data_IF_273509338544
#
_entry.id   IF_273509338544
#
_cell.length_a   1.000
_cell.length_b   1.000
_cell.length_c   1.000
_cell.angle_alpha   90.00
_cell.angle_beta   90.00
_cell.angle_gamma   90.00
#
_symmetry.space_group_name_H-M   'P 1'
#
loop_
_entity.id
_entity.type
_entity.pdbx_description
1 polymer ?
#
# COMPACT_ATOMS: atom_id res chain seq x y z
N UNK A 1 -16.15 -7.71 -33.39
CA UNK A 1 -15.88 -9.01 -32.82
C UNK A 1 -16.01 -8.43 -31.23
N UNK A 2 -16.81 -7.91 -30.40
CA UNK A 2 -17.24 -7.22 -29.54
C UNK A 2 -17.28 -8.08 -28.51
N UNK A 3 -15.93 -8.58 -27.83
CA UNK A 3 -15.70 -9.23 -26.54
C UNK A 3 -17.11 -8.51 -25.50
N UNK A 4 -17.53 -9.64 -24.90
CA UNK A 4 -18.25 -8.94 -23.61
C UNK A 4 -17.43 -9.09 -22.52
N UNK A 5 -16.97 -7.76 -21.95
CA UNK A 5 -16.06 -7.20 -20.90
C UNK A 5 -16.95 -7.46 -19.62
N UNK A 6 -18.03 -7.89 -19.42
CA UNK A 6 -19.41 -7.83 -18.17
C UNK A 6 -18.50 -8.61 -17.24
N UNK A 7 -17.40 -9.34 -16.93
CA UNK A 7 -16.65 -10.34 -15.81
C UNK A 7 -15.42 -10.29 -15.96
N UNK A 8 -14.46 -9.48 -16.61
CA UNK A 8 -13.05 -9.35 -16.66
C UNK A 8 -12.64 -9.30 -14.71
N UNK A 9 -11.58 -10.65 -14.68
CA UNK A 9 -11.20 -9.92 -13.09
C UNK A 9 -10.06 -9.03 -13.32
N UNK A 10 -9.84 -8.39 -12.83
CA UNK A 10 -8.15 -7.36 -12.09
C UNK A 10 -7.08 -8.79 -12.66
N UNK A 11 -6.79 -9.50 -12.49
CA UNK A 11 -5.92 -10.66 -12.82
C UNK A 11 -5.76 -11.10 -14.45
N UNK A 12 -6.90 -11.05 -14.91
CA UNK A 12 -7.50 -11.50 -16.65
C UNK A 12 -6.71 -10.17 -17.36
N UNK A 13 -7.42 -8.79 -16.61
CA UNK A 13 -7.06 -8.03 -17.37
C UNK A 13 -5.44 -7.82 -17.16
N UNK A 14 -4.63 -7.51 -16.20
CA UNK A 14 -3.17 -7.58 -16.00
C UNK A 14 -2.63 -8.96 -17.23
N UNK A 15 -3.16 -9.98 -17.12
CA UNK A 15 -2.73 -11.13 -18.26
C UNK A 15 -2.85 -10.35 -20.17
N UNK A 16 -4.47 -9.96 -20.15
CA UNK A 16 -4.42 -9.02 -21.14
C UNK A 16 -3.56 -8.59 -21.71
N UNK A 17 -3.10 -7.37 -20.66
CA UNK A 17 -2.43 -6.37 -21.05
C UNK A 17 -0.77 -6.62 -21.29
N UNK A 18 -0.27 -7.32 -20.35
CA UNK A 18 0.91 -8.16 -20.48
C UNK A 18 1.03 -8.56 -21.95
N UNK A 19 0.20 -9.43 -22.65
CA UNK A 19 -0.08 -10.21 -23.71
C UNK A 19 0.09 -8.81 -24.78
N UNK A 20 -0.73 -8.11 -24.77
CA UNK A 20 -0.79 -6.84 -25.67
C UNK A 20 0.12 -6.37 -25.75
N UNK A 21 0.67 -5.70 -24.74
CA UNK A 21 2.33 -4.89 -25.26
C UNK A 21 3.24 -5.94 -25.25
N UNK A 22 3.38 -6.78 -25.60
CA UNK A 22 4.70 -8.12 -25.51
C UNK A 22 5.72 -8.21 -24.21
N UNK A 23 4.88 -7.95 -23.09
CA UNK A 23 5.87 -8.08 -22.19
C UNK A 23 6.41 -9.36 -21.69
N UNK A 24 7.70 -9.39 -21.82
CA UNK A 24 8.46 -10.44 -21.48
C UNK A 24 8.12 -11.52 -20.11
N UNK A 25 8.10 -12.57 -20.33
CA UNK A 25 8.19 -13.37 -19.34
C UNK A 25 9.23 -13.36 -18.37
N UNK A 26 9.44 -12.97 -17.01
CA UNK A 26 10.19 -13.10 -16.14
C UNK A 26 9.83 -14.76 -15.23
N UNK A 27 10.88 -15.86 -15.27
CA UNK A 27 10.84 -16.77 -14.41
C UNK A 27 11.15 -16.61 -13.52
N UNK A 28 11.76 -15.54 -12.47
CA UNK A 28 12.11 -15.24 -11.25
C UNK A 28 10.80 -14.79 -10.43
N UNK A 29 10.02 -14.45 -10.88
CA UNK A 29 9.03 -14.13 -10.15
C UNK A 29 7.84 -14.53 -10.16
N UNK A 30 6.40 -14.48 -8.97
CA UNK A 30 5.97 -15.31 -8.32
C UNK A 30 4.73 -15.33 -10.19
N UNK A 31 4.63 -14.54 -10.82
CA UNK A 31 3.81 -14.74 -11.76
C UNK A 31 4.10 -14.27 -13.19
N UNK A 32 5.33 -15.27 -13.77
CA UNK A 32 6.34 -15.00 -15.07
C UNK A 32 5.22 -14.93 -16.34
N UNK A 33 3.86 -15.26 -16.31
CA UNK A 33 2.95 -14.34 -17.51
C UNK A 33 3.15 -12.93 -17.65
N UNK A 34 2.96 -12.11 -16.22
CA UNK A 34 2.42 -10.49 -16.03
C UNK A 34 3.87 -9.77 -16.24
N UNK A 35 5.21 -10.89 -16.05
CA UNK A 35 6.52 -9.99 -16.08
C UNK A 35 6.57 -9.72 -14.85
N UNK A 36 7.72 -8.21 -14.29
CA UNK A 36 8.18 -8.32 -13.14
C UNK A 36 6.73 -7.18 -12.70
N UNK A 37 7.06 -6.32 -12.99
CA UNK A 37 6.14 -5.02 -12.59
C UNK A 37 4.78 -5.31 -12.30
N UNK A 38 4.45 -6.15 -13.73
CA UNK A 38 2.53 -6.39 -13.28
C UNK A 38 2.79 -7.48 -12.17
N UNK A 39 3.30 -8.40 -11.72
CA UNK A 39 3.44 -9.14 -10.96
C UNK A 39 3.32 -8.70 -9.30
N UNK A 40 4.58 -7.98 -9.45
CA UNK A 40 4.38 -7.03 -8.14
C UNK A 40 3.34 -6.26 -7.83
N UNK A 41 2.47 -5.37 -8.88
CA UNK A 41 1.40 -4.81 -8.14
C UNK A 41 -0.08 -6.01 -8.02
N UNK A 42 0.16 -7.21 -8.81
CA UNK A 42 -0.85 -8.13 -8.41
C UNK A 42 -0.45 -8.30 -7.21
N UNK A 43 0.79 -9.08 -6.67
CA UNK A 43 0.96 -9.19 -5.32
C UNK A 43 0.68 -8.17 -4.20
N UNK A 44 1.50 -7.23 -4.17
CA UNK A 44 0.52 -6.06 -3.45
C UNK A 44 -0.88 -5.91 -3.75
N UNK A 45 -1.93 -6.63 -4.33
CA UNK A 45 -3.24 -6.21 -4.59
C UNK A 45 -4.08 -7.29 -3.60
N UNK A 46 -3.06 -8.16 -3.49
CA UNK A 46 -3.27 -9.83 -2.71
C UNK A 46 -3.53 -9.32 -1.22
N UNK A 47 -2.06 -8.57 -0.79
CA UNK A 47 -1.74 -8.31 0.30
C UNK A 47 -2.60 -7.36 0.99
N UNK A 48 -3.47 -6.53 0.37
CA UNK A 48 -4.13 -5.37 -0.07
C UNK A 48 -5.15 -6.24 0.66
N UNK A 49 -5.45 -7.00 0.73
CA UNK A 49 -6.96 -7.80 1.06
C UNK A 49 -7.97 -7.94 0.05
N UNK A 50 -8.04 -7.57 -1.82
CA UNK A 50 -8.61 -8.01 -2.83
C UNK A 50 -8.97 -9.45 -2.35
N UNK A 51 -10.54 -9.36 -2.80
CA UNK A 51 -10.67 -11.25 -2.69
C UNK A 51 -9.86 -12.04 -3.63
N UNK A 52 -9.40 -13.22 -3.31
CA UNK A 52 -8.96 -13.74 -4.37
C UNK A 52 -9.27 -15.07 -4.67
N UNK A 53 -9.34 -15.77 -5.44
CA UNK A 53 -9.44 -17.11 -6.15
C UNK A 53 -8.27 -17.91 -5.62
N UNK A 54 -8.85 -19.36 -5.09
CA UNK A 54 -8.03 -20.80 -4.70
C UNK A 54 -7.79 -21.21 -6.25
N UNK A 55 -6.62 -21.03 -7.20
CA UNK A 55 -6.45 -21.38 -8.14
C UNK A 55 -5.53 -22.35 -7.98
N UNK A 56 -5.47 -24.06 -8.48
CA UNK A 56 -4.93 -25.18 -8.30
C UNK A 56 -3.67 -24.83 -7.62
N UNK A 57 -2.59 -24.08 -7.88
CA UNK A 57 -0.98 -23.79 -7.33
C UNK A 57 -0.84 -21.89 -6.91
N UNK A 58 -1.62 -20.97 -7.42
CA UNK A 58 -1.15 -19.73 -7.10
C UNK A 58 -2.97 -19.03 -6.74
N UNK A 59 -2.79 -18.08 -5.82
CA UNK A 59 -3.90 -17.47 -5.80
C UNK A 59 -4.41 -16.07 -6.59
N UNK A 60 -4.84 -16.43 -7.38
CA UNK A 60 -5.60 -15.06 -8.23
C UNK A 60 -6.41 -13.63 -7.51
N UNK A 61 -6.24 -12.49 -7.93
CA UNK A 61 -6.92 -11.68 -7.38
C UNK A 61 -8.60 -11.88 -8.68
N UNK A 62 -9.56 -12.01 -7.53
CA UNK A 62 -10.94 -12.21 -8.68
C UNK A 62 -11.81 -11.39 -8.43
N UNK A 63 -11.77 -9.82 -8.21
CA UNK A 63 -12.14 -8.45 -8.26
C UNK A 63 -12.29 -8.25 -9.32
N UNK A 64 -13.04 -7.00 -9.99
CA UNK A 64 -13.04 -6.72 -10.86
C UNK A 64 -12.26 -5.35 -11.01
N UNK A 65 -11.81 -4.86 -11.55
CA UNK A 65 -11.14 -3.58 -11.59
C UNK A 65 -11.83 -2.51 -11.31
N UNK A 66 -13.33 -2.00 -10.42
CA UNK A 66 -13.98 -1.05 -9.92
C UNK A 66 -13.77 -1.64 -8.42
N UNK A 67 -13.15 -2.69 -8.25
CA UNK A 67 -12.41 -2.56 -6.79
C UNK A 67 -11.51 -1.54 -6.69
N UNK A 68 -10.45 -1.43 -7.43
CA UNK A 68 -9.63 -0.56 -7.04
C UNK A 68 -9.34 0.82 -6.77
N UNK A 69 -8.47 1.19 -5.77
CA UNK A 69 -8.72 2.97 -5.18
C UNK A 69 -7.29 3.21 -5.37
N UNK A 70 -7.03 4.56 -5.02
CA UNK A 70 -6.34 5.22 -5.00
C UNK A 70 -5.22 4.44 -3.69
N UNK A 71 -5.87 4.14 -2.72
CA UNK A 71 -5.04 3.53 -1.42
C UNK A 71 -4.51 2.39 -1.92
N UNK A 72 -5.09 1.84 -3.02
CA UNK A 72 -3.71 0.40 -3.66
C UNK A 72 -3.10 0.77 -4.18
N UNK A 73 -2.94 2.18 -5.04
CA UNK A 73 -1.69 2.83 -5.50
C UNK A 73 -0.92 3.33 -4.40
N UNK A 74 -1.37 3.69 -3.54
CA UNK A 74 -0.63 4.26 -2.28
C UNK A 74 0.34 3.34 -1.62
N UNK A 75 -0.44 2.06 -1.42
CA UNK A 75 0.46 0.84 -0.84
C UNK A 75 1.09 0.24 -1.41
N UNK A 76 1.36 0.24 -2.95
CA UNK A 76 1.85 -0.41 -3.97
C UNK A 76 3.06 0.52 -3.97
N UNK A 77 2.99 1.39 -3.90
CA UNK A 77 4.59 2.48 -4.62
C UNK A 77 5.47 2.76 -3.38
N UNK A 78 4.53 3.05 -2.15
CA UNK A 78 5.33 3.44 -0.54
C UNK A 78 5.76 2.38 0.13
N UNK A 79 4.70 1.87 0.12
CA UNK A 79 4.81 0.62 1.37
C UNK A 79 5.33 -0.59 0.90
N UNK A 80 4.88 -1.10 -0.45
CA UNK A 80 5.25 -2.34 -0.84
C UNK A 80 6.36 -2.40 -1.83
N UNK A 81 6.68 -1.20 -3.07
CA UNK A 81 7.81 -1.31 -3.99
C UNK A 81 9.33 -1.28 -2.85
N UNK A 82 9.19 -0.63 -1.92
CA UNK A 82 10.86 -0.27 -1.51
C UNK A 82 10.70 -1.29 -0.82
N UNK A 83 10.44 -2.45 -0.49
CA UNK A 83 10.37 -3.64 0.68
C UNK A 83 10.58 -4.79 -0.37
N UNK A 84 10.35 -4.89 -1.75
CA UNK A 84 10.33 -6.12 -2.36
C UNK A 84 11.27 -6.07 -3.78
N UNK A 85 12.62 -5.43 -2.79
CA UNK A 85 13.71 -5.56 -3.78
C UNK A 85 13.89 -4.72 -5.13
N UNK A 86 12.85 -3.60 -4.75
CA UNK A 86 12.87 -2.72 -6.04
C UNK A 86 13.70 -1.69 -5.22
N UNK A 87 15.07 -1.39 -5.28
CA UNK A 87 15.92 -0.61 -4.83
C UNK A 87 16.51 0.56 -5.84
N UNK A 88 16.64 0.26 -6.77
CA UNK A 88 17.10 1.41 -7.98
C UNK A 88 16.14 2.04 -8.52
N UNK A 89 16.45 3.66 -8.74
CA UNK A 89 15.61 4.29 -9.00
C UNK A 89 15.43 3.93 -10.63
N UNK A 90 15.98 3.54 -11.44
CA UNK A 90 15.56 2.50 -12.89
C UNK A 90 14.55 1.96 -12.49
N UNK A 91 14.87 0.96 -11.89
CA UNK A 91 13.71 -0.14 -11.62
C UNK A 91 12.22 0.30 -11.38
N UNK A 92 12.64 1.26 -10.12
CA UNK A 92 11.56 1.94 -9.57
C UNK A 92 10.58 2.43 -10.79
N UNK A 93 11.24 3.60 -11.23
CA UNK A 93 11.02 4.19 -12.84
C UNK A 93 10.08 3.25 -13.55
N UNK A 94 10.69 2.22 -14.07
CA UNK A 94 10.02 1.45 -14.85
C UNK A 94 8.62 0.27 -14.71
N UNK A 95 8.70 0.14 -13.26
CA UNK A 95 7.29 -0.55 -12.48
C UNK A 95 6.58 0.51 -12.51
N UNK A 96 6.57 1.98 -12.33
CA UNK A 96 6.04 3.33 -12.08
C UNK A 96 5.01 3.63 -13.41
N UNK A 97 6.07 3.18 -14.63
CA UNK A 97 5.69 3.76 -15.89
C UNK A 97 4.82 2.35 -16.68
N UNK A 98 5.47 0.98 -16.04
CA UNK A 98 4.19 -0.39 -16.60
C UNK A 98 2.82 -0.17 -16.07
N UNK A 99 3.18 0.40 -14.72
CA UNK A 99 1.76 0.38 -13.73
C UNK A 99 0.26 1.30 -15.18
N UNK A 100 1.46 2.89 -14.94
CA UNK A 100 0.62 3.69 -15.32
C UNK A 100 0.31 3.47 -17.14
N UNK A 101 1.11 2.39 -17.91
CA UNK A 101 0.64 1.80 -19.04
C UNK A 101 -0.56 0.76 -19.10
N UNK A 102 -0.78 0.21 -17.97
CA UNK A 102 -1.31 -0.77 -17.87
C UNK A 102 -2.97 -0.02 -17.33
N UNK A 103 -3.01 0.94 -16.58
CA UNK A 103 -4.32 2.02 -16.97
C UNK A 103 -4.73 2.85 -18.12
N UNK A 104 -3.68 3.49 -19.00
CA UNK A 104 -4.12 3.35 -20.40
C UNK A 104 -4.08 2.78 -20.94
N UNK A 105 -3.98 1.31 -20.56
CA UNK A 105 -4.19 0.73 -22.07
C UNK A 105 -5.72 0.27 -21.42
N UNK A 106 -6.47 0.21 -19.77
CA UNK A 106 -7.71 0.24 -20.20
C UNK A 106 -8.56 1.06 -20.55
N UNK A 107 -8.19 2.34 -20.06
CA UNK A 107 -8.77 3.57 -20.58
C UNK A 107 -9.20 3.63 -22.09
N UNK A 108 -8.07 2.78 -22.72
CA UNK A 108 -8.39 2.68 -24.22
C UNK A 108 -9.07 1.80 -24.87
N UNK A 109 -9.26 0.59 -24.30
CA UNK A 109 -10.36 -0.13 -24.30
C UNK A 109 -11.50 -0.33 -23.48
N UNK A 110 -11.61 1.01 -22.94
CA UNK A 110 -13.06 1.39 -22.63
C UNK A 110 -13.21 0.23 -21.66
N UNK A 111 -12.60 0.12 -20.93
CA UNK A 111 -13.07 -1.24 -19.59
C UNK A 111 -13.25 0.01 -18.27
N UNK A 112 -14.24 -0.07 -17.93
CA UNK A 112 -14.79 0.90 -16.25
C UNK A 112 -13.68 0.40 -15.33
N UNK A 113 -13.01 1.26 -14.72
CA UNK A 113 -12.49 1.12 -13.56
C UNK A 113 -12.77 2.27 -12.65
N UNK A 114 -12.10 2.09 -11.30
CA UNK A 114 -12.74 3.36 -10.13
C UNK A 114 -11.77 3.98 -10.12
N UNK A 115 -10.69 4.24 -10.68
CA UNK A 115 -10.30 5.18 -10.92
C UNK A 115 -10.20 6.41 -11.97
N UNK A 116 -11.34 5.60 -13.32
CA UNK A 116 -11.30 6.25 -14.29
C UNK A 116 -11.60 8.14 -13.93
N UNK A 117 -11.11 9.06 -14.66
CA UNK A 117 -11.47 10.30 -13.88
C UNK A 117 -10.44 11.20 -13.82
N UNK A 118 -9.12 10.24 -12.59
CA UNK A 118 -8.12 10.78 -12.05
C UNK A 118 -7.57 11.14 -12.87
N UNK A 119 -6.57 11.49 -12.85
CA UNK A 119 -5.08 12.49 -12.91
C UNK A 119 -3.91 11.11 -12.50
N UNK A 120 -4.10 10.46 -13.05
CA UNK A 120 -2.98 9.07 -12.56
C UNK A 120 -1.57 9.72 -12.72
N UNK A 121 -1.27 10.35 -13.59
CA UNK A 121 0.27 11.09 -13.64
C UNK A 121 0.56 11.78 -12.83
N UNK A 122 -0.42 12.53 -12.23
CA UNK A 122 -0.06 13.29 -11.10
C UNK A 122 -0.15 12.80 -9.72
N UNK A 123 -0.72 11.78 -9.19
CA UNK A 123 -1.05 10.96 -8.71
C UNK A 123 0.32 9.29 -8.22
N UNK A 124 0.99 9.65 -9.43
CA UNK A 124 1.87 8.88 -9.53
C UNK A 124 3.25 9.55 -9.06
N UNK A 125 3.22 10.59 -9.65
CA UNK A 125 4.36 11.35 -9.08
C UNK A 125 4.39 11.92 -7.79
N UNK A 126 3.07 12.00 -6.95
CA UNK A 126 3.00 12.50 -5.55
C UNK A 126 3.19 11.58 -5.05
N UNK A 127 2.89 10.26 -5.16
CA UNK A 127 3.17 9.32 -4.11
C UNK A 127 4.61 9.12 -4.23
N UNK A 128 5.37 8.96 -5.50
CA UNK A 128 6.67 8.69 -5.53
C UNK A 128 7.45 10.04 -4.91
N UNK A 129 7.08 11.25 -4.62
CA UNK A 129 7.66 12.04 -4.10
C UNK A 129 7.62 12.25 -2.57
N UNK A 130 6.81 11.30 -2.22
CA UNK A 130 6.00 11.23 -0.73
C UNK A 130 7.10 9.81 0.25
N UNK A 131 7.45 8.72 -1.02
CA UNK A 131 7.61 7.49 -0.58
C UNK A 131 8.84 8.04 0.33
N UNK A 132 10.17 8.63 0.19
CA UNK A 132 10.96 8.79 0.82
C UNK A 132 10.42 9.12 2.67
N UNK A 133 10.02 9.99 2.06
CA UNK A 133 9.67 10.89 3.52
C UNK A 133 9.08 9.62 4.74
N UNK A 134 7.99 8.37 4.07
CA UNK A 134 7.26 7.77 4.48
C UNK A 134 8.30 6.31 4.72
N UNK A 135 9.12 6.31 4.23
CA UNK A 135 10.80 5.04 4.30
C UNK A 135 11.41 5.72 5.81
N UNK A 136 11.65 7.13 5.24
CA UNK A 136 12.44 7.33 6.48
C UNK A 136 11.56 7.34 8.20
N UNK A 137 10.10 7.63 8.05
CA UNK A 137 9.28 7.89 9.20
C UNK A 137 9.11 6.21 9.52
N UNK A 138 9.20 5.15 8.70
CA UNK A 138 8.98 3.91 8.90
C UNK A 138 10.12 3.68 9.44
N UNK A 139 11.23 3.72 9.68
CA UNK A 139 12.58 3.35 9.99
C UNK A 139 12.87 4.09 11.49
N UNK A 140 12.43 4.94 11.36
CA UNK A 140 12.27 5.85 13.02
C UNK A 140 11.67 5.17 13.46
N UNK A 141 10.20 4.83 13.14
CA UNK A 141 9.37 3.57 13.83
C UNK A 141 9.80 2.55 14.47
N UNK A 142 10.35 1.62 13.31
CA UNK A 142 10.86 0.70 14.14
C UNK A 142 12.42 0.76 15.03
N UNK A 143 12.66 1.48 14.84
CA UNK A 143 13.81 2.23 15.52
C UNK A 143 13.41 2.25 16.98
N UNK A 144 11.82 2.89 17.10
CA UNK A 144 11.28 3.29 18.65
C UNK A 144 10.92 1.93 19.36
N UNK A 145 10.46 0.75 18.42
CA UNK A 145 9.47 -0.44 18.52
C UNK A 145 10.70 -0.97 19.07
N UNK A 146 11.76 -1.30 18.75
CA UNK A 146 13.27 -1.76 18.92
C UNK A 146 13.26 -1.63 20.30
N UNK A 147 13.24 -0.19 20.65
CA UNK A 147 14.11 0.39 22.11
C UNK A 147 13.01 0.04 23.51
N UNK A 148 11.43 0.13 22.77
CA UNK A 148 10.31 -0.08 23.32
C UNK A 148 10.69 -1.99 24.12
N UNK A 149 10.67 -3.13 23.20
CA UNK A 149 11.06 -4.06 23.23
C UNK A 149 12.53 -3.91 24.27
N UNK A 150 13.28 -3.62 24.23
CA UNK A 150 14.64 -3.65 25.38
C UNK A 150 14.47 -3.47 26.45
N UNK A 151 13.44 -3.05 27.38
CA UNK A 151 12.80 -3.03 28.13
C UNK A 151 11.60 -3.12 28.10
N UNK A 152 10.64 -4.37 28.15
CA UNK A 152 8.95 -4.26 27.38
C UNK A 152 8.28 -4.01 29.00
N UNK A 153 7.58 -2.97 28.84
CA UNK A 153 6.48 -2.74 29.58
C UNK A 153 5.62 -3.65 30.17
N UNK A 154 4.64 -3.85 31.40
CA UNK A 154 3.77 -5.00 31.86
C UNK A 154 2.76 -4.48 30.50
N UNK A 155 1.80 -5.16 29.81
CA UNK A 155 0.76 -5.09 29.10
C UNK A 155 -0.53 -6.02 30.17
N UNK A 156 -1.36 -4.59 29.22
CA UNK A 156 -2.62 -5.51 29.58
C UNK A 156 -3.33 -5.82 28.63
N UNK A 157 -3.10 -5.41 27.27
CA UNK A 157 -3.16 -5.87 25.92
C UNK A 157 -2.93 -5.71 25.04
N UNK A 158 -2.71 -6.14 23.69
CA UNK A 158 -2.17 -5.40 22.15
C UNK A 158 -3.22 -5.33 21.36
N UNK A 159 -2.93 -3.98 20.02
CA UNK A 159 -4.05 -4.58 19.37
C UNK A 159 -2.81 -4.03 18.44
N UNK A 160 -3.01 -4.46 17.40
CA UNK A 160 -2.34 -4.92 15.51
C UNK A 160 -3.84 -4.46 14.90
N UNK A 161 -3.28 -3.56 14.07
CA UNK A 161 -4.28 -2.72 13.12
C UNK A 161 -3.22 -1.50 12.62
N UNK A 162 -3.78 -0.81 10.95
CA UNK A 162 -3.58 0.01 10.67
C UNK A 162 -4.29 1.07 11.17
N UNK A 163 -3.15 1.90 11.68
CA UNK A 163 -4.02 3.30 12.77
C UNK A 163 -3.61 4.71 11.64
N UNK A 164 -4.64 5.30 11.27
CA UNK A 164 -4.41 6.86 10.27
C UNK A 164 -4.12 7.85 12.07
N UNK A 165 -3.70 8.67 11.54
CA UNK A 165 -3.10 9.84 12.02
C UNK A 165 -4.00 11.14 11.85
N UNK A 166 -4.87 11.34 13.18
CA UNK A 166 -5.90 11.91 13.17
C UNK A 166 -5.25 13.62 13.78
N UNK A 167 -4.25 13.83 14.52
CA UNK A 167 -3.73 14.65 15.23
C UNK A 167 -2.46 14.53 15.68
N UNK A 168 -1.64 15.24 15.68
CA UNK A 168 -0.07 15.69 15.96
C UNK A 168 -0.40 16.76 17.03
N UNK A 169 -0.11 16.63 18.14
CA UNK A 169 -0.46 17.59 19.70
C UNK A 169 1.02 17.45 20.45
N UNK A 170 1.42 18.25 21.21
CA UNK A 170 1.88 18.06 22.30
C UNK A 170 3.22 17.16 22.46
N UNK A 171 4.33 16.75 21.72
CA UNK A 171 4.96 15.50 21.49
C UNK A 171 3.91 14.54 21.22
N UNK A 172 2.59 14.26 21.20
CA UNK A 172 1.88 13.27 20.76
C UNK A 172 1.58 12.46 19.25
N UNK A 173 1.09 11.87 19.08
CA UNK A 173 0.53 11.36 17.36
C UNK A 173 -0.73 10.93 18.14
N UNK A 174 -1.68 10.96 17.78
CA UNK A 174 -2.97 10.41 17.95
C UNK A 174 -3.67 9.97 16.94
N UNK A 175 -4.06 8.68 16.86
CA UNK A 175 -4.17 7.73 16.31
C UNK A 175 -5.24 7.15 16.12
N UNK A 176 -6.08 6.20 15.24
CA UNK A 176 -7.22 5.90 15.04
C UNK A 176 -7.02 4.62 14.27
N UNK A 177 -7.53 3.26 15.13
CA UNK A 177 -7.38 1.79 14.09
C UNK A 177 -8.63 1.74 13.28
N UNK A 178 -8.77 1.09 12.16
CA UNK A 178 -9.99 0.95 11.21
C UNK A 178 -10.64 0.10 12.04
N UNK A 179 -10.44 -0.92 12.86
CA UNK A 179 -11.63 -2.27 13.68
C UNK A 179 -11.83 -1.40 15.27
N UNK A 180 -11.26 -0.02 15.38
CA UNK A 180 -11.56 0.44 16.95
C UNK A 180 -11.52 2.08 17.27
N UNK A 181 -12.67 2.48 17.19
CA UNK A 181 -12.79 3.97 17.18
C UNK A 181 -12.14 4.90 18.09
N UNK A 182 -11.62 4.05 19.33
CA UNK A 182 -10.77 4.49 20.27
C UNK A 182 -9.80 5.31 19.92
N UNK A 183 -9.70 6.49 20.62
CA UNK A 183 -8.15 7.40 20.06
C UNK A 183 -6.85 7.33 20.90
N UNK A 184 -6.10 6.52 20.52
CA UNK A 184 -4.55 5.95 20.92
C UNK A 184 -3.60 7.37 20.51
N UNK A 185 -2.89 7.29 21.81
CA UNK A 185 -2.07 8.20 21.94
C UNK A 185 -0.77 7.86 22.06
N UNK A 186 0.53 8.18 21.60
CA UNK A 186 1.53 7.71 21.08
C UNK A 186 2.53 9.02 21.52
N UNK A 187 3.40 8.78 22.38
CA UNK A 187 4.43 9.68 23.11
C UNK A 187 5.70 9.28 21.96
N UNK A 188 6.10 9.81 20.82
CA UNK A 188 7.15 9.90 20.33
C UNK A 188 7.79 10.90 20.22
N UNK A 189 9.54 10.48 19.54
CA UNK A 189 10.39 11.53 19.77
C UNK A 189 10.36 12.40 18.79
N UNK A 190 10.69 13.86 18.55
CA UNK A 190 10.09 15.03 17.86
C UNK A 190 10.73 14.97 16.23
N UNK A 191 11.73 13.76 15.69
CA UNK A 191 12.34 13.36 14.67
C UNK A 191 11.07 12.59 13.99
N UNK A 192 10.09 12.01 14.70
CA UNK A 192 9.34 11.08 14.28
C UNK A 192 7.98 11.88 13.91
N UNK A 193 6.93 12.68 15.16
CA UNK A 193 6.73 13.56 14.96
C UNK A 193 6.49 14.89 13.52
N UNK A 194 7.80 15.00 13.49
CA UNK A 194 8.39 16.11 12.48
C UNK A 194 8.33 15.39 10.59
N UNK A 195 8.15 14.07 10.61
CA UNK A 195 7.77 13.17 9.24
C UNK A 195 6.42 12.94 9.54
N UNK A 196 5.69 12.72 10.50
CA UNK A 196 4.63 12.58 10.47
C UNK A 196 3.47 13.25 9.80
N UNK A 197 2.76 13.00 9.38
CA UNK A 197 1.27 14.32 8.14
C UNK A 197 -0.15 13.20 8.90
N UNK A 198 -1.25 14.13 9.20
CA UNK A 198 -2.53 13.86 9.21
C UNK A 198 -2.46 13.15 8.08
N UNK A 199 -3.88 11.95 8.22
CA UNK A 199 -4.29 10.92 7.57
C UNK A 199 -3.42 10.09 7.07
N UNK A 200 -2.04 9.94 7.69
CA UNK A 200 -1.08 8.89 7.34
C UNK A 200 -1.54 7.68 7.64
N UNK A 201 -1.58 6.36 6.95
CA UNK A 201 -1.51 5.09 7.68
C UNK A 201 -0.35 4.16 8.08
N UNK A 202 -0.54 4.11 8.90
CA UNK A 202 0.94 3.30 10.08
C UNK A 202 0.07 2.07 10.31
N UNK A 203 0.99 0.91 9.93
CA UNK A 203 1.00 -0.01 10.02
C UNK A 203 1.34 -1.01 11.44
N UNK A 204 1.00 -1.25 12.55
CA UNK A 204 1.26 -0.97 13.95
C UNK A 204 1.22 -2.19 15.02
N UNK A 205 1.61 -2.70 15.50
CA UNK A 205 1.12 -3.01 17.01
C UNK A 205 1.28 -2.27 18.32
N UNK A 206 0.26 -2.08 18.63
CA UNK A 206 0.45 -1.47 20.43
C UNK A 206 0.30 -2.04 21.29
N UNK A 207 0.77 -1.86 22.06
CA UNK A 207 0.42 -1.80 23.75
C UNK A 207 -0.28 -0.97 24.75
N UNK A 208 -1.11 -2.13 25.38
CA UNK A 208 -2.06 -0.82 26.50
C UNK A 208 -0.74 -1.31 27.72
N UNK A 209 -0.25 -0.57 28.45
CA UNK A 209 0.38 -0.17 30.05
C UNK A 209 -1.21 -0.10 30.90
N UNK A 210 -2.31 0.03 30.82
CA UNK A 210 -3.17 0.74 31.39
C UNK A 210 -2.71 2.12 31.89
N UNK A 211 -1.92 2.78 31.90
CA UNK A 211 -1.45 3.99 31.70
C UNK A 211 -1.66 4.61 30.77
N UNK A 212 -0.75 4.21 29.23
CA UNK A 212 -0.19 4.84 27.97
C UNK A 212 -0.25 4.07 26.59
N UNK A 213 -0.36 4.11 26.06
CA UNK A 213 -0.17 3.38 24.22
C UNK A 213 1.32 3.54 24.35
N UNK A 214 2.11 1.99 24.08
CA UNK A 214 3.86 2.26 23.95
C UNK A 214 3.62 1.36 22.43
N UNK A 215 4.71 1.37 21.25
CA UNK A 215 4.78 0.64 20.03
C UNK A 215 5.34 -0.38 20.49
N UNK A 216 4.72 -1.64 19.86
CA UNK A 216 5.67 -2.52 19.49
C UNK A 216 5.95 -2.85 18.80
N UNK A 217 5.43 -3.12 17.86
CA UNK A 217 6.05 -3.02 16.45
C UNK A 217 5.47 -2.44 15.69
N UNK A 218 6.70 -2.09 14.18
CA UNK A 218 5.89 -0.77 13.53
C UNK A 218 6.34 -1.34 11.90
N UNK A 219 5.36 -1.58 11.12
CA UNK A 219 5.50 -2.32 10.13
C UNK A 219 5.61 -0.83 8.91
N UNK A 220 4.59 -0.75 7.92
CA UNK A 220 4.64 0.38 7.10
C UNK A 220 3.99 1.35 7.35
N UNK A 221 4.45 2.25 6.68
CA UNK A 221 3.84 3.78 6.38
C UNK A 221 3.75 4.27 4.96
N UNK A 222 2.39 4.89 4.95
CA UNK A 222 1.59 5.47 3.62
C UNK A 222 0.93 5.82 4.00
N UNK A 223 0.79 7.37 2.90
CA UNK A 223 -0.43 8.89 3.50
C UNK A 223 -1.64 7.92 2.64
N UNK A 224 -3.05 8.57 3.02
CA UNK A 224 -4.23 8.57 3.00
C UNK A 224 -3.97 8.62 1.79
N UNK A 225 -4.23 8.39 0.11
CA UNK A 225 -4.38 8.34 -1.14
C UNK A 225 -5.22 8.99 -0.86
N UNK A 226 -5.70 10.00 -2.02
CA UNK A 226 -6.55 11.15 -2.08
C UNK A 226 -8.28 10.26 -2.56
N UNK A 227 -8.94 10.97 -1.99
CA UNK A 227 -10.30 10.23 -2.45
C UNK A 227 -10.54 10.51 -3.91
N UNK A 228 -11.12 9.33 -4.34
CA UNK A 228 -12.00 9.40 -5.51
C UNK A 228 -13.32 9.95 -5.70
N UNK A 229 -13.15 11.58 -5.82
CA UNK A 229 -14.18 12.87 -5.80
C UNK A 229 -15.37 11.48 -6.92
N UNK A 230 -16.14 11.37 -6.44
CA UNK A 230 -17.47 10.62 -7.33
C UNK A 230 -18.49 11.58 -7.89
#
# INVERSE_FOLDING_TARGET
MTENHDSSTLYDLLSQCARSHGTPQDPEVFYPELGSSLSLFHECLLEAGLKREETLDRPHVCEGPEALQCAHLSQFIIAFLPFNSVTEKSEFNQVIFDLFSFFQWMDRNKIPHALNGVDLGSLLRDLSAMQERCLQLSHYLDDQSARTLKDPPELCRTVTDFFKVVSIENGFLCLQGRRDKELMRLKLPENILSLARINDQLDLTLGDTSERWVMLEAGQVFPKAPETQR
#
